data_IF_966215238037
#
_entry.id   IF_966215238037
#
_cell.length_a   1.000
_cell.length_b   1.000
_cell.length_c   1.000
_cell.angle_alpha   90.00
_cell.angle_beta   90.00
_cell.angle_gamma   90.00
#
_symmetry.space_group_name_H-M   'P 1'
#
loop_
_entity.id
_entity.type
_entity.pdbx_description
1 polymer ?
#
# COMPACT_ATOMS: atom_id res chain seq x y z
N UNK A 1 3.51 -28.84 14.40
CA UNK A 1 2.01 -29.06 13.64
C UNK A 1 2.02 -27.58 12.70
N UNK A 2 2.61 -26.74 13.36
CA UNK A 2 2.70 -25.40 12.25
C UNK A 2 2.96 -25.44 11.53
N UNK A 3 4.50 -25.80 11.35
CA UNK A 3 5.55 -25.99 10.04
C UNK A 3 4.90 -27.53 9.23
N UNK A 4 4.05 -28.09 9.37
CA UNK A 4 3.66 -28.89 8.07
C UNK A 4 2.37 -28.01 7.62
N UNK A 5 1.39 -27.42 8.61
CA UNK A 5 0.47 -26.03 7.65
C UNK A 5 1.02 -25.42 7.18
N UNK A 6 2.44 -24.69 7.19
CA UNK A 6 2.77 -24.25 6.13
C UNK A 6 3.24 -24.67 4.63
N UNK A 7 3.94 -25.47 5.12
CA UNK A 7 4.32 -26.47 3.84
C UNK A 7 3.03 -27.25 2.76
N UNK A 8 2.14 -26.90 3.56
CA UNK A 8 0.73 -27.83 3.05
C UNK A 8 0.21 -26.29 1.99
N UNK A 9 -0.31 -25.39 2.96
CA UNK A 9 -0.53 -24.05 2.51
C UNK A 9 0.45 -24.04 1.00
N UNK A 10 1.94 -24.03 1.39
CA UNK A 10 2.84 -24.00 0.33
C UNK A 10 2.85 -24.64 -1.04
N UNK A 11 2.07 -25.65 -0.68
CA UNK A 11 1.93 -26.52 -1.39
C UNK A 11 0.83 -26.40 -2.75
N UNK A 12 -0.23 -25.83 -2.07
CA UNK A 12 -1.27 -25.46 -2.33
C UNK A 12 -2.11 -26.96 -2.22
N UNK A 13 -2.01 -27.25 -1.03
CA UNK A 13 -3.01 -28.56 -0.35
C UNK A 13 -3.57 -27.90 -0.03
N UNK A 14 -3.41 -26.98 0.84
CA UNK A 14 -4.21 -26.50 1.90
C UNK A 14 -4.92 -24.75 1.63
N UNK A 15 -6.04 -24.63 1.28
CA UNK A 15 -6.21 -23.23 1.53
C UNK A 15 -8.06 -22.98 2.04
N UNK A 16 -7.46 -21.86 2.93
CA UNK A 16 -8.49 -21.07 4.37
C UNK A 16 -9.80 -20.61 3.03
N UNK A 17 -9.14 -19.97 2.08
CA UNK A 17 -10.49 -19.54 1.07
C UNK A 17 -11.47 -20.62 1.12
N UNK A 18 -10.92 -22.07 0.81
CA UNK A 18 -11.81 -23.07 0.23
C UNK A 18 -12.41 -23.37 1.27
N UNK A 19 -12.54 -23.50 2.34
CA UNK A 19 -12.85 -23.89 3.71
C UNK A 19 -14.64 -23.27 3.76
N UNK A 20 -15.33 -24.63 3.75
CA UNK A 20 -17.11 -24.11 4.50
C UNK A 20 -17.61 -23.61 5.43
N UNK A 21 -17.94 -22.57 5.93
CA UNK A 21 -18.46 -22.39 7.38
C UNK A 21 -19.85 -22.54 7.09
N UNK A 22 -20.36 -23.51 8.20
CA UNK A 22 -21.12 -24.57 8.19
C UNK A 22 -22.26 -23.60 9.16
N UNK A 23 -22.33 -22.66 9.20
CA UNK A 23 -23.02 -21.36 10.12
C UNK A 23 -23.70 -20.69 8.91
N UNK A 24 -22.87 -20.84 7.75
CA UNK A 24 -23.33 -19.90 7.13
C UNK A 24 -24.74 -20.07 5.57
N UNK A 25 -25.55 -19.55 5.51
CA UNK A 25 -27.05 -19.93 4.59
C UNK A 25 -26.17 -19.66 3.17
N UNK A 26 -26.89 -20.10 1.74
CA UNK A 26 -26.72 -19.65 0.81
C UNK A 26 -27.27 -18.62 0.51
N UNK A 27 -28.31 -18.59 0.98
CA UNK A 27 -28.96 -17.36 0.89
C UNK A 27 -28.37 -15.59 1.22
N UNK A 28 -27.26 -15.61 2.20
CA UNK A 28 -26.35 -14.79 2.62
C UNK A 28 -25.65 -13.98 1.32
N UNK A 29 -25.40 -15.09 0.60
CA UNK A 29 -24.80 -14.90 -0.70
C UNK A 29 -25.51 -14.73 -2.06
N UNK A 30 -26.15 -15.59 -2.33
CA UNK A 30 -27.01 -15.38 -3.64
C UNK A 30 -28.34 -13.95 -3.28
N UNK A 31 -28.72 -13.40 -2.17
CA UNK A 31 -29.47 -12.32 -2.43
C UNK A 31 -28.88 -11.26 -1.44
N UNK A 32 -27.55 -11.12 -1.72
CA UNK A 32 -26.53 -10.11 -1.28
C UNK A 32 -26.87 -8.69 -2.00
N UNK A 33 -26.65 -7.58 -1.88
CA UNK A 33 -26.47 -6.61 -3.00
C UNK A 33 -24.94 -6.95 -3.24
N UNK A 34 -23.73 -7.34 -2.75
CA UNK A 34 -23.08 -7.27 -3.39
C UNK A 34 -22.93 -7.81 -4.71
N UNK A 35 -23.72 -9.52 -4.59
CA UNK A 35 -23.35 -10.12 -5.86
C UNK A 35 -24.42 -9.98 -6.80
N UNK A 36 -25.37 -9.05 -6.50
CA UNK A 36 -26.17 -8.61 -7.37
C UNK A 36 -25.83 -7.71 -8.42
N UNK A 37 -25.21 -6.17 -7.72
CA UNK A 37 -24.05 -5.65 -8.02
C UNK A 37 -22.95 -6.07 -9.42
N UNK A 38 -22.19 -7.00 -8.77
CA UNK A 38 -21.40 -7.47 -9.47
C UNK A 38 -22.11 -7.94 -10.97
N UNK A 39 -22.90 -8.99 -10.87
CA UNK A 39 -23.35 -9.57 -11.67
C UNK A 39 -24.40 -8.62 -12.69
N UNK A 40 -24.86 -7.54 -12.29
CA UNK A 40 -25.51 -6.48 -12.76
C UNK A 40 -24.19 -5.49 -13.99
N UNK A 41 -23.54 -5.14 -13.46
CA UNK A 41 -22.04 -4.38 -13.71
C UNK A 41 -21.22 -5.34 -14.55
N UNK A 42 -21.54 -6.48 -14.57
CA UNK A 42 -20.16 -7.31 -15.52
C UNK A 42 -20.93 -8.28 -16.63
N UNK A 43 -22.31 -7.98 -16.82
CA UNK A 43 -23.05 -8.02 -17.77
C UNK A 43 -23.16 -9.98 -17.23
N UNK A 44 -23.07 -10.25 -16.69
CA UNK A 44 -23.58 -11.64 -16.72
C UNK A 44 -24.89 -12.07 -16.59
N UNK A 45 -25.22 -12.60 -17.67
CA UNK A 45 -26.92 -13.11 -17.82
C UNK A 45 -26.78 -14.51 -17.11
N UNK A 46 -26.77 -14.65 -15.82
CA UNK A 46 -26.65 -15.73 -14.79
C UNK A 46 -27.16 -15.84 -13.60
N UNK A 47 -27.92 -16.71 -13.18
CA UNK A 47 -28.45 -16.62 -11.77
C UNK A 47 -27.34 -16.71 -10.81
N UNK A 48 -27.63 -15.68 -9.71
CA UNK A 48 -26.31 -16.14 -8.72
C UNK A 48 -25.94 -17.33 -7.92
N UNK A 49 -27.03 -17.98 -8.35
CA UNK A 49 -26.59 -19.48 -7.53
C UNK A 49 -25.75 -20.40 -8.43
N UNK A 50 -25.94 -20.03 -9.76
CA UNK A 50 -25.34 -20.97 -10.83
C UNK A 50 -23.98 -20.21 -11.45
N UNK A 51 -23.89 -18.83 -10.76
CA UNK A 51 -22.84 -18.45 -11.22
C UNK A 51 -21.57 -18.72 -9.64
N UNK A 52 -22.34 -18.99 -8.75
CA UNK A 52 -21.69 -19.37 -7.57
C UNK A 52 -20.92 -21.22 -7.43
N UNK A 53 -21.73 -21.74 -8.03
CA UNK A 53 -21.79 -22.65 -8.52
C UNK A 53 -20.59 -23.35 -9.20
N UNK A 54 -20.43 -22.42 -10.84
CA UNK A 54 -19.22 -22.54 -11.24
C UNK A 54 -17.95 -22.01 -11.07
N UNK A 55 -18.33 -21.10 -10.35
CA UNK A 55 -16.89 -20.76 -9.76
C UNK A 55 -16.20 -21.13 -8.52
N UNK A 56 -17.00 -22.34 -7.81
CA UNK A 56 -16.44 -22.90 -6.47
C UNK A 56 -16.46 -22.25 -5.35
N UNK A 57 -17.95 -21.63 -5.30
CA UNK A 57 -17.49 -20.36 -4.33
C UNK A 57 -18.77 -21.26 -3.12
N UNK A 58 -19.34 -21.71 -4.13
CA UNK A 58 -20.45 -23.16 -2.78
C UNK A 58 -19.62 -24.75 -2.84
N UNK A 59 -19.52 -25.30 -1.91
CA UNK A 59 -19.36 -26.61 -1.63
C UNK A 59 -20.28 -27.65 -1.03
N UNK A 60 -21.30 -28.27 -1.43
CA UNK A 60 -21.62 -29.19 -0.32
C UNK A 60 -23.36 -28.07 -0.28
N UNK A 61 -23.55 -27.48 -0.64
CA UNK A 61 -24.56 -26.57 -0.53
C UNK A 61 -24.32 -25.65 0.79
N UNK A 62 -22.70 -25.09 0.89
CA UNK A 62 -22.18 -24.60 2.02
C UNK A 62 -21.21 -23.55 1.20
N UNK A 63 -21.45 -22.08 1.72
CA UNK A 63 -20.24 -21.33 1.42
C UNK A 63 -19.23 -21.16 1.80
N UNK A 64 -18.39 -21.10 0.82
CA UNK A 64 -17.16 -21.03 0.82
C UNK A 64 -16.25 -19.78 1.86
N UNK A 65 -15.44 -19.82 2.57
CA UNK A 65 -14.92 -18.64 2.93
C UNK A 65 -14.44 -17.27 1.95
N UNK A 66 -14.04 -17.70 0.83
CA UNK A 66 -13.57 -16.96 -0.66
C UNK A 66 -14.88 -16.71 -1.05
N UNK A 67 -16.15 -17.47 -0.93
CA UNK A 67 -17.91 -16.68 -1.25
C UNK A 67 -18.01 -15.92 -0.19
N UNK A 68 -17.61 -15.80 0.82
CA UNK A 68 -18.96 -14.92 2.20
C UNK A 68 -17.75 -13.41 1.59
N UNK A 69 -16.38 -13.79 1.94
CA UNK A 69 -15.64 -12.34 1.45
C UNK A 69 -15.73 -11.67 0.23
N UNK A 70 -16.50 -12.21 -0.34
CA UNK A 70 -16.72 -11.65 -2.23
C UNK A 70 -18.00 -11.35 -2.09
N UNK A 71 -18.94 -11.95 -1.78
CA UNK A 71 -21.02 -11.56 -1.93
C UNK A 71 -21.06 -11.63 -0.43
N UNK A 72 -20.78 -11.63 0.43
CA UNK A 72 -21.17 -11.34 1.39
C UNK A 72 -21.84 -10.04 1.86
N UNK A 73 -22.41 -9.34 2.36
CA UNK A 73 -22.85 -7.46 2.93
C UNK A 73 -22.46 -7.64 4.06
N UNK A 74 -22.43 -8.45 4.70
CA UNK A 74 -21.59 -8.70 6.03
C UNK A 74 -20.50 -9.63 6.08
N UNK A 75 -19.12 -9.90 5.83
CA UNK A 75 -18.59 -11.73 6.12
C UNK A 75 -17.81 -11.45 7.62
N UNK A 76 -18.10 -10.24 8.43
CA UNK A 76 -17.10 -10.43 9.94
C UNK A 76 -18.55 -10.96 10.71
N UNK A 77 -19.65 -10.80 10.35
CA UNK A 77 -20.97 -11.81 11.25
C UNK A 77 -20.64 -12.83 10.88
N UNK A 78 -20.28 -13.36 9.91
CA UNK A 78 -20.81 -15.04 9.35
C UNK A 78 -19.24 -15.99 9.66
N UNK A 79 -18.15 -14.99 9.39
CA UNK A 79 -16.39 -15.59 9.60
C UNK A 79 -15.74 -15.90 10.60
N UNK A 80 -15.91 -16.45 11.93
CA UNK A 80 -16.17 -16.63 13.39
C UNK A 80 -14.19 -16.23 13.51
N UNK A 81 -13.86 -15.66 12.68
CA UNK A 81 -12.32 -14.60 13.25
C UNK A 81 -12.85 -13.42 12.08
N UNK A 82 -12.14 -12.29 12.73
CA UNK A 82 -11.89 -11.10 12.52
C UNK A 82 -11.59 -10.74 10.98
N UNK A 83 -11.86 -10.31 10.20
CA UNK A 83 -11.67 -9.75 8.57
C UNK A 83 -12.21 -8.33 8.07
N UNK A 84 -12.14 -7.89 8.80
CA UNK A 84 -12.03 -6.12 8.88
C UNK A 84 -11.20 -5.60 8.39
N UNK A 85 -10.96 -3.88 8.33
CA UNK A 85 -9.91 -3.46 8.44
C UNK A 85 -9.92 -1.81 10.10
N UNK A 86 -9.44 -1.57 10.67
CA UNK A 86 -9.22 -0.83 11.48
C UNK A 86 -8.26 0.70 10.99
N UNK A 87 -8.42 1.54 11.14
CA UNK A 87 -8.01 2.67 10.41
C UNK A 87 -7.61 3.66 11.76
N UNK A 88 -6.57 3.97 11.78
CA UNK A 88 -5.99 5.12 13.40
C UNK A 88 -5.31 5.65 13.09
N UNK A 89 -5.29 7.22 13.84
CA UNK A 89 -4.76 8.61 13.29
C UNK A 89 -4.67 8.63 14.47
N UNK A 90 -2.74 8.76 14.55
CA UNK A 90 -1.96 8.90 15.69
C UNK A 90 -1.38 10.92 15.71
N UNK A 91 -1.04 11.50 16.51
CA UNK A 91 -1.02 12.62 16.46
C UNK A 91 0.59 12.95 17.25
N UNK A 92 1.58 11.80 16.03
CA UNK A 92 2.50 11.76 16.79
C UNK A 92 3.65 11.75 15.78
N UNK A 93 5.07 11.55 16.20
CA UNK A 93 5.80 10.92 15.13
C UNK A 93 6.67 9.93 15.74
N UNK A 94 6.45 9.27 16.94
CA UNK A 94 6.54 8.00 17.45
C UNK A 94 6.92 7.09 16.66
N UNK A 95 7.80 6.07 17.19
CA UNK A 95 7.77 4.85 16.68
C UNK A 95 7.07 4.32 16.87
N UNK A 96 6.07 4.22 18.30
CA UNK A 96 4.63 3.77 18.63
C UNK A 96 4.09 4.73 18.55
N UNK A 97 2.69 4.08 18.50
CA UNK A 97 1.45 5.02 18.43
C UNK A 97 0.52 4.43 20.01
N UNK A 98 0.33 5.86 20.89
CA UNK A 98 -0.31 5.61 22.26
C UNK A 98 -1.70 5.53 22.27
N UNK A 99 -2.42 5.37 22.94
CA UNK A 99 -4.17 5.84 22.81
C UNK A 99 -4.40 7.19 23.24
N UNK A 100 -3.77 8.20 24.08
CA UNK A 100 -3.70 9.30 24.36
C UNK A 100 -3.26 10.03 22.93
N UNK A 101 -2.47 9.64 21.89
CA UNK A 101 -1.84 10.16 20.54
C UNK A 101 -3.00 10.27 19.48
N UNK A 102 -4.29 9.49 19.96
CA UNK A 102 -5.06 9.49 18.79
C UNK A 102 -5.78 10.60 18.76
N UNK A 103 -6.06 10.49 17.38
CA UNK A 103 -6.65 12.17 17.21
C UNK A 103 -8.10 12.10 16.84
N UNK A 104 -8.86 10.71 16.82
CA UNK A 104 -10.12 10.27 17.05
C UNK A 104 -10.43 8.70 17.23
N UNK A 105 -11.50 8.19 17.89
CA UNK A 105 -11.90 7.06 17.88
C UNK A 105 -11.28 6.06 16.66
N UNK A 106 -10.95 4.76 16.59
CA UNK A 106 -10.78 3.97 15.74
C UNK A 106 -12.07 3.65 14.78
N UNK A 107 -11.65 3.81 13.35
CA UNK A 107 -12.29 3.40 12.09
C UNK A 107 -12.56 2.24 11.77
N UNK A 108 -13.82 1.34 12.06
CA UNK A 108 -13.58 0.35 11.41
C UNK A 108 -14.30 0.40 10.38
N UNK A 109 -13.78 -0.67 9.26
CA UNK A 109 -14.27 -0.65 7.89
C UNK A 109 -14.83 -2.56 7.79
N UNK A 110 -15.58 -2.35 7.73
CA UNK A 110 -16.70 -3.88 7.32
C UNK A 110 -17.00 -3.83 5.82
N UNK A 111 -18.09 -4.80 5.69
CA UNK A 111 -18.63 -5.14 4.20
C UNK A 111 -17.64 -6.36 3.14
N UNK A 112 -18.38 -6.36 2.28
CA UNK A 112 -17.25 -7.80 1.42
C UNK A 112 -16.02 -7.23 1.22
N UNK A 113 -15.06 -7.80 1.07
CA UNK A 113 -13.30 -7.06 0.34
C UNK A 113 -13.21 -6.32 -0.59
N UNK A 114 -14.52 -6.26 -1.49
CA UNK A 114 -13.95 -4.76 -2.29
C UNK A 114 -14.96 -3.84 -2.12
N UNK A 115 -15.74 -3.92 -1.05
CA UNK A 115 -16.25 -2.48 -0.68
C UNK A 115 -14.93 -2.04 0.39
N UNK A 116 -14.33 -3.15 1.52
CA UNK A 116 -13.33 -2.72 2.52
C UNK A 116 -12.23 -2.14 1.94
N UNK A 117 -11.32 -2.39 0.36
CA UNK A 117 -10.23 -2.09 -0.50
C UNK A 117 -11.45 -0.88 -0.17
N UNK A 118 -11.77 -0.13 -1.28
CA UNK A 118 -12.59 1.01 -1.57
C UNK A 118 -12.79 2.05 -0.65
N UNK A 119 -13.35 1.53 0.19
CA UNK A 119 -13.62 2.48 1.74
C UNK A 119 -12.58 3.01 2.62
N UNK A 120 -11.51 1.73 2.38
CA UNK A 120 -10.14 2.11 3.34
C UNK A 120 -9.05 2.93 2.55
N UNK A 121 -8.97 3.05 1.65
CA UNK A 121 -8.15 3.66 0.43
C UNK A 121 -9.00 5.42 0.61
N UNK A 122 -10.02 5.62 0.51
CA UNK A 122 -10.41 6.48 0.25
C UNK A 122 -10.57 7.18 1.72
N UNK A 123 -10.69 6.46 2.67
CA UNK A 123 -10.69 7.34 4.29
C UNK A 123 -9.11 7.53 4.38
N UNK A 124 -8.43 6.48 4.25
CA UNK A 124 -6.99 6.58 4.41
C UNK A 124 -6.34 7.80 3.44
N UNK A 125 -7.02 8.50 2.89
CA UNK A 125 -6.28 9.33 1.64
C UNK A 125 -6.63 10.69 2.43
N UNK A 126 -8.57 10.68 2.71
CA UNK A 126 -8.75 11.56 3.57
C UNK A 126 -8.15 12.35 4.40
N UNK A 127 -7.79 11.47 5.39
CA UNK A 127 -7.06 11.46 6.54
C UNK A 127 -6.10 12.16 6.58
N UNK A 128 -4.71 11.68 5.55
CA UNK A 128 -4.02 12.56 5.29
C UNK A 128 -3.19 13.42 4.53
N UNK A 129 -4.54 13.90 3.64
CA UNK A 129 -4.69 15.04 3.61
C UNK A 129 -5.42 16.41 4.00
N UNK A 130 -6.07 15.24 5.43
CA UNK A 130 -5.98 16.71 6.43
C UNK A 130 -4.91 16.95 7.40
N UNK A 131 -3.49 16.30 7.39
CA UNK A 131 -2.19 16.18 7.77
C UNK A 131 -1.89 17.93 7.20
N UNK A 132 -1.75 18.63 7.78
CA UNK A 132 -0.38 19.67 7.64
C UNK A 132 0.38 20.03 7.83
N UNK A 133 1.55 20.23 6.54
CA UNK A 133 2.93 19.91 6.58
C UNK A 133 3.60 21.10 6.37
N UNK A 134 4.34 21.61 7.19
CA UNK A 134 5.24 22.91 6.79
C UNK A 134 6.16 22.81 5.92
N UNK A 135 5.90 23.78 4.91
CA UNK A 135 6.94 23.88 3.74
C UNK A 135 7.44 25.19 3.74
N UNK A 136 8.73 25.51 2.58
CA UNK A 136 8.99 26.60 2.68
C UNK A 136 8.56 27.97 2.55
N UNK A 137 7.13 27.33 1.81
CA UNK A 137 6.33 28.24 0.92
C UNK A 137 4.66 28.36 2.23
N UNK A 138 4.52 27.73 2.86
CA UNK A 138 4.13 27.85 3.95
C UNK A 138 3.30 26.78 4.66
N UNK A 139 1.95 26.65 4.89
CA UNK A 139 1.37 25.07 5.33
C UNK A 139 1.02 24.64 4.02
N UNK A 140 1.05 23.15 3.96
CA UNK A 140 0.87 22.11 2.91
C UNK A 140 0.43 20.81 3.22
N UNK A 141 -0.68 20.26 2.70
CA UNK A 141 -0.87 19.30 3.08
C UNK A 141 -0.12 17.82 2.55
N UNK A 142 -0.03 16.95 3.18
CA UNK A 142 0.31 15.42 2.58
C UNK A 142 0.10 14.93 1.55
N UNK A 143 0.46 14.51 0.65
CA UNK A 143 -0.17 14.23 -0.54
C UNK A 143 0.44 12.55 -0.76
N UNK A 144 -0.03 11.74 -1.00
CA UNK A 144 1.14 10.95 -1.71
C UNK A 144 -0.09 10.41 -3.13
N UNK A 145 0.81 9.47 -3.94
CA UNK A 145 0.65 8.90 -4.90
C UNK A 145 -0.90 8.15 -4.71
N UNK A 146 -1.68 8.21 -4.97
CA UNK A 146 -2.80 7.36 -4.84
C UNK A 146 -3.19 6.19 -5.09
N UNK A 147 -2.26 5.67 -6.28
CA UNK A 147 -1.64 4.24 -6.76
C UNK A 147 -0.94 3.65 -5.30
N UNK A 148 0.97 4.12 -4.79
CA UNK A 148 0.40 3.82 -3.54
C UNK A 148 -0.27 3.58 -2.65
N UNK A 149 -1.12 4.25 -2.37
CA UNK A 149 -1.88 3.60 -1.02
C UNK A 149 -3.01 2.87 -1.50
N UNK A 150 -3.83 2.79 -2.17
CA UNK A 150 -4.67 1.33 -2.74
C UNK A 150 -3.35 0.48 -3.14
N UNK A 151 -2.67 0.27 -3.67
CA UNK A 151 -1.98 -0.58 -4.23
C UNK A 151 -2.13 -1.47 -2.79
N UNK A 152 -0.76 -0.73 -1.59
CA UNK A 152 -0.36 -1.46 -0.73
C UNK A 152 -2.20 -1.86 0.18
N UNK A 153 -2.63 -1.03 0.39
CA UNK A 153 -3.98 -1.84 1.04
C UNK A 153 -4.90 -3.33 0.04
N UNK A 154 -4.73 -2.85 -0.97
CA UNK A 154 -5.59 -4.11 -1.46
C UNK A 154 -4.13 -5.26 -2.13
N UNK A 155 -3.09 -5.08 -1.36
CA UNK A 155 -2.26 -5.97 -1.53
C UNK A 155 -2.25 -6.58 0.31
N UNK A 156 -2.68 -6.18 1.03
CA UNK A 156 -2.64 -6.31 2.10
C UNK A 156 -4.19 -6.90 2.70
N UNK A 157 -5.24 -6.52 1.94
CA UNK A 157 -6.19 -7.63 2.16
C UNK A 157 -6.53 -8.89 0.61
N UNK A 158 -5.77 -8.60 -0.17
CA UNK A 158 -5.69 -9.89 -1.26
C UNK A 158 -4.88 -10.99 -0.55
N UNK A 159 -3.63 -10.62 0.18
CA UNK A 159 -2.98 -11.47 0.48
C UNK A 159 -2.77 -12.14 2.28
N UNK A 160 -3.28 -11.57 2.79
CA UNK A 160 -3.55 -11.64 4.30
C UNK A 160 -4.02 -13.34 4.40
N UNK A 161 -3.89 -13.50 5.54
CA UNK A 161 -3.80 -14.66 6.34
C UNK A 161 -5.19 -14.90 7.13
N UNK A 162 -6.18 -14.87 6.45
CA UNK A 162 -7.59 -14.88 6.77
C UNK A 162 -7.79 -16.30 8.12
N UNK A 163 -6.93 -17.10 8.23
CA UNK A 163 -6.94 -17.95 9.14
C UNK A 163 -6.95 -17.43 10.50
N UNK A 164 -6.02 -16.36 10.85
CA UNK A 164 -5.52 -15.44 11.92
C UNK A 164 -6.63 -14.54 12.24
N UNK A 165 -7.09 -14.66 13.39
CA UNK A 165 -8.40 -13.67 14.15
C UNK A 165 -7.72 -12.42 14.48
N UNK A 166 -7.06 -11.61 13.59
CA UNK A 166 -7.15 -10.52 13.19
C UNK A 166 -7.31 -9.60 12.34
N UNK A 167 -7.74 -8.00 12.58
CA UNK A 167 -8.04 -7.04 11.82
C UNK A 167 -6.74 -6.99 10.70
N UNK A 168 -7.00 -6.17 9.46
CA UNK A 168 -5.70 -5.20 8.99
C UNK A 168 -6.04 -4.12 9.82
N UNK A 169 -4.79 -3.39 10.01
CA UNK A 169 -4.44 -2.68 10.81
C UNK A 169 -3.70 -0.98 9.97
N UNK A 170 -4.12 -0.09 9.77
CA UNK A 170 -3.47 1.10 8.65
C UNK A 170 -3.73 2.28 9.86
N UNK A 171 -2.27 2.19 10.18
CA UNK A 171 -1.65 3.26 11.56
C UNK A 171 -1.59 4.81 10.59
N UNK A 172 -1.92 5.68 10.54
CA UNK A 172 -1.40 6.95 10.41
C UNK A 172 -1.03 7.99 10.96
N UNK A 173 0.54 8.55 11.08
CA UNK A 173 1.17 9.11 11.87
C UNK A 173 1.31 10.34 11.13
N UNK A 174 2.23 11.43 11.52
CA UNK A 174 2.22 12.95 11.40
C UNK A 174 3.66 12.67 10.13
N UNK A 175 4.10 11.69 10.37
CA UNK A 175 5.54 11.49 9.33
C UNK A 175 5.11 9.77 8.90
N UNK A 176 4.73 9.09 8.75
CA UNK A 176 4.10 7.95 8.19
C UNK A 176 2.87 7.26 7.79
N UNK A 177 2.25 5.89 6.92
CA UNK A 177 1.61 5.29 7.25
C UNK A 177 2.11 4.27 7.45
N UNK A 178 1.39 3.16 7.87
CA UNK A 178 1.95 1.58 8.51
C UNK A 178 0.78 0.91 8.06
N UNK A 179 0.54 -0.17 7.01
CA UNK A 179 0.08 -0.68 7.01
C UNK A 179 0.34 -2.32 7.22
N UNK A 180 -0.24 -2.59 7.83
CA UNK A 180 0.19 -4.41 8.72
C UNK A 180 -1.39 -5.68 8.35
N UNK A 181 -0.52 -6.21 7.62
CA UNK A 181 -1.78 -7.43 7.41
C UNK A 181 -1.46 -8.80 8.20
N UNK A 182 -2.28 -9.60 8.71
CA UNK A 182 -2.57 -11.04 9.47
C UNK A 182 -1.91 -11.61 8.48
N UNK A 183 -0.34 -12.64 8.93
CA UNK A 183 0.00 -13.77 7.98
C UNK A 183 1.52 -13.40 7.86
N UNK A 184 2.59 -14.41 7.65
CA UNK A 184 3.54 -14.40 7.15
C UNK A 184 3.54 -13.78 5.34
N UNK A 185 4.88 -13.60 4.85
CA UNK A 185 5.15 -14.07 3.33
C UNK A 185 4.54 -15.34 2.89
N UNK A 186 4.24 -15.43 2.14
CA UNK A 186 3.59 -16.96 1.59
C UNK A 186 4.76 -17.45 0.69
N UNK A 187 4.58 -18.63 1.04
CA UNK A 187 6.21 -19.49 0.32
C UNK A 187 7.54 -19.60 0.03
N UNK A 188 8.19 -19.43 -0.85
CA UNK A 188 9.34 -18.70 -1.15
C UNK A 188 9.22 -16.89 -1.42
N UNK A 189 8.39 -16.58 -0.99
CA UNK A 189 8.42 -15.23 -0.74
C UNK A 189 9.21 -14.53 -0.04
N UNK A 190 10.32 -13.50 0.09
CA UNK A 190 10.98 -12.60 0.85
C UNK A 190 11.36 -11.79 0.24
N UNK A 191 11.24 -10.71 1.41
CA UNK A 191 11.47 -9.25 1.37
C UNK A 191 12.39 -8.96 0.20
N UNK A 192 13.70 -9.99 -0.11
CA UNK A 192 14.64 -9.49 -1.32
C UNK A 192 13.94 -9.69 -2.32
N UNK A 193 12.87 -10.54 -2.59
CA UNK A 193 12.49 -11.04 -3.96
C UNK A 193 11.00 -11.06 -4.41
N UNK A 194 10.39 -9.86 -3.15
CA UNK A 194 8.88 -9.83 -3.40
C UNK A 194 8.20 -8.68 -4.73
N UNK A 195 9.27 -8.03 -4.87
CA UNK A 195 9.35 -7.24 -6.34
C UNK A 195 8.77 -8.18 -7.61
N UNK A 196 9.76 -9.34 -7.13
CA UNK A 196 9.64 -9.77 -8.62
C UNK A 196 8.80 -10.94 -8.96
N UNK A 197 8.33 -11.89 -7.66
CA UNK A 197 7.86 -12.78 -7.51
C UNK A 197 6.24 -12.54 -7.18
N UNK A 198 5.35 -13.35 -7.52
CA UNK A 198 4.15 -13.73 -7.46
C UNK A 198 3.83 -14.77 -7.08
N UNK A 199 3.07 -14.57 -6.03
CA UNK A 199 2.24 -15.94 -5.08
C UNK A 199 1.17 -15.23 -4.33
N UNK A 200 0.22 -16.08 -4.87
CA UNK A 200 -1.11 -15.28 -3.31
C UNK A 200 -1.43 -16.45 -2.39
N UNK A 201 -1.56 -16.41 -1.59
CA UNK A 201 -2.08 -17.34 -0.13
C UNK A 201 -3.71 -17.76 -0.65
N UNK A 202 -4.43 -16.67 -1.30
CA UNK A 202 -5.64 -16.29 -1.56
C UNK A 202 -6.07 -16.61 -2.98
N UNK A 203 -5.55 -17.39 -4.35
CA UNK A 203 -5.21 -17.54 -5.24
C UNK A 203 -6.62 -16.83 -6.31
N UNK A 204 -8.21 -18.19 -5.74
CA UNK A 204 -9.45 -17.97 -6.17
C UNK A 204 -9.90 -16.48 -6.06
N UNK A 205 -9.96 -16.16 -4.71
CA UNK A 205 -10.19 -14.48 -4.38
C UNK A 205 -9.31 -13.55 -4.92
N UNK A 206 -8.30 -13.92 -5.57
CA UNK A 206 -7.44 -12.49 -6.26
C UNK A 206 -7.83 -12.87 -7.75
N UNK A 207 -8.23 -14.16 -8.40
CA UNK A 207 -8.69 -14.23 -9.66
C UNK A 207 -9.91 -13.65 -9.63
N UNK A 208 -11.10 -14.24 -8.51
CA UNK A 208 -12.16 -13.39 -8.78
C UNK A 208 -12.38 -11.87 -8.60
N UNK A 209 -11.64 -11.31 -7.70
CA UNK A 209 -11.95 -9.75 -7.70
C UNK A 209 -11.45 -9.16 -9.00
N UNK A 210 -10.82 -9.75 -9.77
CA UNK A 210 -10.33 -8.94 -11.09
C UNK A 210 -11.33 -9.01 -12.32
N UNK A 211 -12.71 -9.59 -11.77
CA UNK A 211 -13.25 -9.86 -12.68
C UNK A 211 -14.63 -8.70 -12.44
N UNK A 212 -14.03 -8.05 -10.83
CA UNK A 212 -15.12 -7.06 -10.57
C UNK A 212 -14.41 -5.32 -11.66
N UNK A 213 -16.05 -4.59 -11.95
CA UNK A 213 -16.08 -3.61 -12.76
C UNK A 213 -14.57 -2.30 -13.11
N UNK A 214 -14.31 -2.03 -11.95
CA UNK A 214 -13.43 -1.74 -11.33
C UNK A 214 -12.24 -2.45 -10.34
N UNK A 215 -11.50 -3.12 -10.69
CA UNK A 215 -10.90 -4.23 -10.10
C UNK A 215 -9.59 -3.52 -9.19
N UNK A 216 -9.44 -3.69 -7.69
CA UNK A 216 -8.86 -3.11 -7.48
C UNK A 216 -7.25 -3.58 -7.53
N UNK A 217 -6.80 -4.58 -8.62
CA UNK A 217 -5.77 -4.82 -8.67
C UNK A 217 -5.37 -4.91 -10.19
N UNK A 218 -5.62 -4.17 -10.52
CA UNK A 218 -5.21 -3.93 -12.58
C UNK A 218 -4.05 -4.48 -13.23
N UNK A 219 -3.21 -5.04 -12.35
CA UNK A 219 -1.70 -5.17 -13.21
C UNK A 219 -1.89 -6.23 -13.07
N UNK A 220 -0.91 -7.29 -13.99
CA UNK A 220 -0.31 -8.61 -13.40
C UNK A 220 0.96 -8.34 -12.92
N UNK A 221 1.02 -8.45 -11.92
CA UNK A 221 2.67 -8.78 -11.31
C UNK A 221 3.39 -6.96 -11.29
N UNK A 222 2.80 -6.33 -11.88
CA UNK A 222 3.54 -5.12 -11.62
C UNK A 222 3.48 -3.75 -10.31
N UNK A 223 1.90 -4.35 -9.32
CA UNK A 223 1.13 -3.43 -8.57
C UNK A 223 2.44 -2.64 -7.33
N UNK A 224 2.56 -3.77 -6.72
CA UNK A 224 3.95 -3.25 -5.49
C UNK A 224 5.20 -2.44 -6.23
N UNK A 225 5.15 -3.09 -7.28
CA UNK A 225 6.53 -1.75 -8.24
C UNK A 225 6.04 -0.67 -8.49
N UNK A 226 4.79 -0.74 -8.91
CA UNK A 226 4.22 0.24 -9.42
C UNK A 226 4.34 1.87 -7.86
N UNK A 227 3.75 0.98 -6.78
CA UNK A 227 3.63 1.81 -5.73
C UNK A 227 4.89 2.54 -5.48
N UNK A 228 6.24 1.58 -5.31
CA UNK A 228 7.66 1.65 -5.40
C UNK A 228 7.96 3.09 -6.78
N UNK A 229 7.64 2.73 -7.13
CA UNK A 229 7.67 3.64 -8.79
C UNK A 229 7.26 5.43 -8.57
N UNK A 230 6.08 5.28 -8.07
CA UNK A 230 5.43 6.46 -7.48
C UNK A 230 5.58 7.01 -6.99
N UNK A 231 6.26 6.44 -5.81
CA UNK A 231 6.78 6.88 -4.22
C UNK A 231 8.33 7.67 -4.88
N UNK A 232 8.88 7.16 -5.87
CA UNK A 232 10.17 7.92 -6.34
C UNK A 232 9.84 8.68 -7.29
N UNK A 233 9.04 9.35 -8.11
CA UNK A 233 8.75 9.71 -9.37
C UNK A 233 8.29 11.19 -8.16
N UNK A 234 7.50 11.34 -7.03
CA UNK A 234 7.27 12.31 -6.19
C UNK A 234 8.96 12.45 -5.53
N UNK A 235 10.06 11.79 -5.42
CA UNK A 235 11.01 12.02 -4.44
C UNK A 235 10.76 11.77 -3.39
N UNK A 236 9.97 10.90 -2.64
CA UNK A 236 9.72 10.41 -1.73
C UNK A 236 10.42 8.88 -1.48
N UNK A 237 11.15 8.87 -0.42
CA UNK A 237 11.54 7.47 0.34
C UNK A 237 10.56 6.48 0.04
N UNK A 238 10.97 5.65 -0.61
CA UNK A 238 10.98 3.93 -1.14
C UNK A 238 10.05 3.41 0.12
N UNK A 239 8.43 2.79 -0.06
CA UNK A 239 8.03 1.76 0.92
C UNK A 239 9.14 0.84 1.55
N UNK A 240 9.15 0.80 2.95
CA UNK A 240 9.56 -0.23 3.84
C UNK A 240 8.90 -1.46 4.12
N UNK A 241 9.11 -3.04 3.86
CA UNK A 241 8.47 -3.63 4.40
C UNK A 241 9.23 -4.78 5.12
N UNK A 242 8.32 -4.88 6.36
CA UNK A 242 8.99 -6.10 7.28
C UNK A 242 7.93 -6.94 7.67
N UNK A 243 8.69 -7.96 7.57
CA UNK A 243 8.31 -9.15 8.37
C UNK A 243 8.04 -9.37 9.72
N UNK A 244 7.46 -9.59 10.34
CA UNK A 244 7.13 -10.19 11.86
C UNK A 244 6.82 -11.38 12.05
N UNK A 245 6.75 -11.81 13.05
CA UNK A 245 6.28 -13.46 13.98
C UNK A 245 5.01 -13.96 12.81
N UNK A 246 3.99 -13.06 13.28
CA UNK A 246 2.38 -13.07 12.45
C UNK A 246 1.59 -12.19 11.58
N UNK A 247 2.96 -11.29 10.95
CA UNK A 247 2.16 -10.09 9.99
C UNK A 247 3.53 -9.65 9.38
N UNK A 248 2.70 -8.94 8.21
CA UNK A 248 3.78 -8.37 7.48
C UNK A 248 3.87 -7.13 7.24
N UNK A 249 4.60 -5.48 7.38
CA UNK A 249 3.84 -4.61 8.09
C UNK A 249 4.76 -3.91 6.53
N UNK A 250 4.29 -2.67 6.21
CA UNK A 250 4.14 -1.56 4.97
C UNK A 250 4.65 -0.47 5.34
N UNK A 251 5.61 0.35 5.51
CA UNK A 251 5.78 1.68 5.66
C UNK A 251 5.93 2.24 4.68
N UNK A 252 4.82 3.62 4.54
CA UNK A 252 5.29 3.98 3.61
C UNK A 252 5.51 5.73 4.15
N UNK A 253 6.50 6.37 4.25
CA UNK A 253 7.14 7.59 4.81
C UNK A 253 6.67 8.78 4.28
N UNK A 254 6.12 9.87 4.52
CA UNK A 254 5.85 11.46 4.29
C UNK A 254 7.78 11.72 4.10
N UNK A 255 8.70 11.61 4.35
CA UNK A 255 10.30 11.88 3.80
C UNK A 255 10.68 12.04 2.89
N UNK A 256 10.73 12.80 2.01
CA UNK A 256 11.63 13.11 0.69
C UNK A 256 12.94 12.49 0.94
N UNK A 257 13.52 11.91 -0.21
CA UNK A 257 14.81 11.21 -0.87
C UNK A 257 15.19 12.15 -0.61
N UNK A 258 15.95 12.28 0.27
CA UNK A 258 17.24 13.15 0.90
C UNK A 258 16.79 14.79 -0.05
N UNK A 259 17.38 15.79 0.68
CA UNK A 259 16.70 16.94 0.17
C UNK A 259 17.31 17.38 -1.37
N UNK A 260 17.40 18.25 -2.14
CA UNK A 260 17.55 18.29 -2.98
C UNK A 260 19.45 18.94 -2.62
N UNK A 261 19.28 20.29 -1.47
CA UNK A 261 20.36 20.06 -1.00
C UNK A 261 21.68 19.25 -0.39
N UNK A 262 21.11 18.39 -0.01
CA UNK A 262 21.53 17.10 0.65
C UNK A 262 22.15 16.22 -0.50
N UNK A 263 21.40 15.67 -1.68
CA UNK A 263 21.55 14.97 -2.55
C UNK A 263 22.54 15.67 -3.48
N UNK A 264 23.18 17.46 -3.53
CA UNK A 264 23.68 17.69 -4.10
C UNK A 264 25.37 17.96 -2.90
N UNK A 265 25.22 17.90 -1.53
CA UNK A 265 26.52 17.98 -0.74
C UNK A 265 26.84 16.50 -1.04
N UNK A 266 26.16 15.86 -0.97
CA UNK A 266 26.62 14.27 -0.23
C UNK A 266 27.59 13.58 -2.36
N UNK A 267 26.70 14.21 -3.63
CA UNK A 267 27.70 14.33 -4.84
C UNK A 267 28.68 14.72 -4.67
N UNK A 268 28.81 16.09 -4.06
CA UNK A 268 30.24 17.00 -3.68
C UNK A 268 31.15 16.20 -2.76
N UNK A 269 30.46 15.29 -1.91
CA UNK A 269 31.72 14.58 -1.24
C UNK A 269 32.16 13.15 -2.09
N UNK A 270 31.45 12.87 -2.49
CA UNK A 270 32.22 11.89 -3.71
C UNK A 270 33.24 12.12 -4.97
N UNK A 271 32.33 13.73 -5.43
CA UNK A 271 33.19 14.11 -6.75
C UNK A 271 33.54 14.96 -6.25
N UNK A 272 35.26 16.03 -7.10
CA UNK A 272 34.86 17.19 -6.85
C UNK A 272 34.04 18.44 -7.67
N UNK A 273 33.02 18.05 -8.18
CA UNK A 273 32.13 19.17 -9.09
C UNK A 273 31.21 18.65 -9.35
N UNK A 274 29.90 18.97 -9.41
CA UNK A 274 28.76 18.49 -9.70
C UNK A 274 28.15 19.86 -10.71
N UNK A 275 27.83 19.36 -12.05
CA UNK A 275 27.35 20.03 -12.95
C UNK A 275 25.55 20.36 -13.27
N UNK A 276 24.95 21.44 -13.69
CA UNK A 276 23.59 21.71 -13.60
C UNK A 276 22.73 20.50 -14.41
N UNK A 277 23.72 19.90 -15.20
CA UNK A 277 22.67 18.68 -15.66
C UNK A 277 22.47 17.67 -14.75
N UNK A 278 23.71 17.42 -13.83
CA UNK A 278 23.51 16.12 -13.37
C UNK A 278 22.81 16.33 -11.81
N UNK A 279 23.01 17.82 -11.90
CA UNK A 279 21.96 18.33 -10.30
C UNK A 279 20.65 18.32 -10.93
N UNK A 280 20.24 18.72 -11.96
CA UNK A 280 18.52 18.51 -12.61
C UNK A 280 18.35 16.89 -12.89
N UNK A 281 19.23 16.25 -13.06
CA UNK A 281 18.83 14.98 -12.58
C UNK A 281 19.02 14.12 -11.55
N UNK A 282 19.71 14.42 -10.80
CA UNK A 282 19.49 13.84 -9.50
C UNK A 282 18.62 14.34 -8.58
N UNK A 283 18.24 15.51 -8.34
CA UNK A 283 17.38 16.31 -7.66
C UNK A 283 15.87 16.26 -8.42
N UNK A 284 15.71 15.49 -9.67
CA UNK A 284 14.10 16.00 -10.45
C UNK A 284 13.39 16.78 -10.47
N UNK A 285 14.05 18.26 -10.21
CA UNK A 285 13.40 19.41 -10.05
C UNK A 285 12.15 19.85 -11.03
N UNK A 286 11.45 20.43 -10.24
CA UNK A 286 9.46 20.14 -11.30
C UNK A 286 9.83 21.50 -11.92
N UNK A 287 10.39 22.29 -11.29
CA UNK A 287 10.79 23.61 -12.25
C UNK A 287 12.47 24.08 -12.69
N UNK A 288 12.59 25.21 -13.37
CA UNK A 288 13.66 25.97 -13.24
C UNK A 288 14.28 26.79 -12.12
N UNK A 289 13.06 27.15 -11.41
CA UNK A 289 13.07 28.11 -10.05
C UNK A 289 13.63 27.38 -9.22
N UNK A 290 12.63 26.01 -8.92
CA UNK A 290 12.97 25.20 -7.61
C UNK A 290 14.60 24.89 -7.69
N UNK A 291 15.08 24.33 -8.97
CA UNK A 291 16.66 24.34 -9.03
C UNK A 291 17.89 26.00 -8.94
N UNK A 292 17.14 26.86 -8.93
CA UNK A 292 17.75 28.49 -8.94
C UNK A 292 17.86 28.53 -6.89
N UNK A 293 16.57 28.31 -6.70
CA UNK A 293 16.36 28.18 -5.76
C UNK A 293 17.16 27.90 -4.37
N UNK A 294 17.50 26.37 -4.81
CA UNK A 294 18.39 25.55 -3.77
C UNK A 294 19.42 26.12 -4.29
N UNK A 295 20.30 26.03 -5.22
CA UNK A 295 21.22 26.86 -5.40
C UNK A 295 21.96 28.03 -5.13
N UNK A 296 21.00 28.45 -4.94
CA UNK A 296 21.15 30.36 -4.48
C UNK A 296 21.37 29.95 -2.61
N UNK A 297 20.17 28.97 -2.21
CA UNK A 297 20.49 28.90 -0.42
C UNK A 297 21.71 28.14 -0.58
N UNK A 298 22.51 26.78 -1.15
CA UNK A 298 23.79 26.75 -0.83
C UNK A 298 24.92 27.36 -1.23
N UNK A 299 24.57 28.35 -1.69
CA UNK A 299 25.56 29.45 -1.86
C UNK A 299 25.85 30.44 -0.96
N UNK A 300 24.52 31.04 -0.84
CA UNK A 300 24.23 32.16 0.17
C UNK A 300 24.80 31.46 1.93
N UNK A 301 24.95 29.95 2.47
CA UNK A 301 25.01 29.38 2.96
C UNK A 301 26.93 29.05 3.39
N UNK A 302 27.57 29.34 2.25
CA UNK A 302 29.04 28.72 1.69
C UNK A 302 29.44 27.41 1.69
N UNK A 303 28.08 26.99 1.31
CA UNK A 303 28.50 25.09 1.11
C UNK A 303 28.78 25.16 -0.14
N UNK A 304 28.52 25.37 -1.42
CA UNK A 304 29.00 25.60 -2.39
C UNK A 304 29.05 26.76 -3.10
N UNK A 305 30.51 26.50 -4.04
CA UNK A 305 30.90 27.86 -4.63
C UNK A 305 30.82 27.44 -6.61
N UNK A 306 30.53 28.31 -7.23
CA UNK A 306 30.42 27.95 -8.40
C UNK A 306 31.99 28.29 -9.19
N UNK A 307 32.25 26.86 -9.72
CA UNK A 307 33.44 26.59 -10.66
C UNK A 307 33.84 27.68 -11.71
N UNK A 308 34.95 28.50 -11.63
CA UNK A 308 35.69 29.65 -12.47
C UNK A 308 35.06 29.02 -13.90
N UNK A 309 35.27 29.51 -14.99
CA UNK A 309 35.44 29.07 -16.24
C UNK A 309 34.31 28.19 -16.61
N UNK A 310 33.31 27.94 -15.84
CA UNK A 310 31.80 27.35 -16.27
C UNK A 310 30.74 28.33 -16.67
N UNK A 311 30.12 28.06 -17.85
CA UNK A 311 29.31 28.69 -18.35
C UNK A 311 27.92 27.60 -19.72
N UNK A 312 26.99 28.34 -19.09
CA UNK A 312 25.41 27.69 -19.52
C UNK A 312 25.34 26.35 -19.42
N UNK A 313 25.17 25.51 -20.27
CA UNK A 313 24.73 24.17 -19.74
C UNK A 313 26.43 23.31 -18.97
N UNK A 314 27.41 23.81 -19.34
CA UNK A 314 28.54 23.35 -18.41
C UNK A 314 28.47 23.68 -16.96
N UNK A 315 27.50 25.00 -16.57
CA UNK A 315 28.08 25.56 -15.42
C UNK A 315 28.19 23.97 -14.28
N UNK A 316 29.36 24.11 -13.41
CA UNK A 316 29.33 23.53 -12.34
C UNK A 316 29.39 23.93 -10.85
N UNK A 317 29.67 23.74 -10.20
CA UNK A 317 29.44 23.61 -8.91
C UNK A 317 31.14 22.74 -7.87
N UNK A 318 31.18 23.37 -7.05
CA UNK A 318 32.20 22.43 -6.25
C UNK A 318 31.46 22.59 -4.68
N UNK A 319 32.44 22.03 -3.76
CA UNK A 319 31.81 22.45 -2.49
C UNK A 319 33.33 23.19 -2.00
N UNK A 320 32.97 24.51 -0.90
CA UNK A 320 33.55 25.42 -0.45
C UNK A 320 34.67 24.45 0.84
N UNK A 321 35.92 24.10 0.33
CA UNK A 321 36.60 24.01 1.37
C UNK A 321 36.79 24.85 2.81
N UNK A 322 36.20 23.83 3.77
CA UNK A 322 36.58 25.17 4.75
C UNK A 322 37.94 25.00 5.59
#
# INVERSE_FOLDING_TARGET
EEGIRTIEYDKGIYSFENQTISSAEIEELTTSISIKTFIENYGIISDPLQFLNKQKLIHKNLPTVCGILLFSDLPQAIIPKKCGIKIYRYKTTDDEGIRESFAFNPIAIEGDIYSQIKSAVEETKKIVESIPKLSDDGLETVNYPQETVHEIVTNAVLHRDYSIADDIHIRIFDNRIEVESPGRLPGHITIKNILDTQNSRNGKLVRIIRMFPDPPNKDIGEGLNTAFRAMKMLGLKQPKIEEKENSVIVYIRHELLASSEEIILDHLNKYEQITVSTIKRLCHFKSDNDYRKTIKRLTERNLISRVENTKGKNTAYCRVKA
#
